data_IF_530186487203
#
_entry.id   IF_530186487203
#
_cell.length_a   1.000
_cell.length_b   1.000
_cell.length_c   1.000
_cell.angle_alpha   90.00
_cell.angle_beta   90.00
_cell.angle_gamma   90.00
#
_symmetry.space_group_name_H-M   'P 1'
#
loop_
_entity.id
_entity.type
_entity.pdbx_description
1 polymer ?
#
# COMPACT_ATOMS: atom_id res chain seq x y z
N UNK A 1 -11.97 22.59 5.40
CA UNK A 1 -12.18 22.12 5.20
C UNK A 1 -11.60 21.54 5.46
N UNK A 2 -11.25 21.57 5.78
CA UNK A 2 -10.87 20.59 5.81
C UNK A 2 -10.73 20.41 5.82
N UNK A 3 -10.40 20.39 6.08
CA UNK A 3 -9.73 19.90 6.35
C UNK A 3 -9.51 19.60 6.48
N UNK A 4 -9.65 20.15 7.03
CA UNK A 4 -8.95 19.53 6.94
C UNK A 4 -8.84 18.88 7.26
N UNK A 5 -8.85 18.57 7.22
CA UNK A 5 -8.29 17.55 6.93
C UNK A 5 -7.37 16.95 6.53
N UNK A 6 -7.39 17.84 5.77
CA UNK A 6 -5.96 17.95 5.26
C UNK A 6 -4.55 17.93 6.19
N UNK A 7 -5.20 18.65 7.02
CA UNK A 7 -4.43 18.59 7.39
C UNK A 7 -3.96 17.57 8.49
N UNK A 8 -4.86 16.52 8.74
CA UNK A 8 -4.92 15.65 9.11
C UNK A 8 -4.09 14.94 8.31
N UNK A 9 -3.91 14.86 7.40
CA UNK A 9 -3.44 14.41 6.17
C UNK A 9 -2.26 13.99 5.99
N UNK A 10 -1.62 13.10 6.90
CA UNK A 10 -0.25 12.36 7.28
C UNK A 10 0.04 11.87 6.03
N UNK A 11 -0.83 11.53 5.37
CA UNK A 11 -0.69 9.88 3.88
C UNK A 11 -0.58 11.31 2.59
N UNK A 12 0.14 10.73 1.92
CA UNK A 12 -0.05 11.14 0.40
C UNK A 12 0.45 10.38 -0.59
N UNK A 13 -0.11 10.01 -2.01
CA UNK A 13 0.87 9.79 -3.10
C UNK A 13 2.38 9.55 -2.81
N UNK A 14 2.75 9.08 -3.49
CA UNK A 14 4.09 8.96 -3.64
C UNK A 14 4.93 9.71 -4.33
N UNK A 15 5.44 11.22 -3.79
CA UNK A 15 5.94 11.72 -5.34
C UNK A 15 7.15 12.55 -4.99
N UNK A 16 7.66 12.36 -3.82
CA UNK A 16 9.10 12.79 -3.58
C UNK A 16 10.19 12.04 -2.65
N UNK A 17 11.00 11.24 -3.99
CA UNK A 17 11.69 10.18 -3.23
C UNK A 17 12.64 10.58 -1.98
N UNK A 18 13.17 11.56 -1.56
CA UNK A 18 13.73 12.14 -0.48
C UNK A 18 13.00 12.06 0.71
N UNK A 19 11.65 12.49 0.52
CA UNK A 19 10.73 12.49 1.63
C UNK A 19 9.84 11.42 2.15
N UNK A 20 10.31 10.64 0.89
CA UNK A 20 9.67 9.04 0.70
C UNK A 20 10.50 8.18 1.73
N UNK A 21 11.79 8.24 1.89
CA UNK A 21 12.81 7.38 2.57
C UNK A 21 12.30 7.46 4.36
N UNK A 22 11.87 8.55 4.64
CA UNK A 22 11.77 8.60 6.00
C UNK A 22 10.22 8.25 6.18
N UNK A 23 9.15 8.02 5.33
CA UNK A 23 7.69 7.62 5.72
C UNK A 23 7.48 6.30 5.77
N UNK A 24 6.32 6.12 6.29
CA UNK A 24 5.71 4.84 6.56
C UNK A 24 4.67 4.82 4.79
N UNK A 25 5.03 3.92 4.26
CA UNK A 25 4.33 3.57 3.02
C UNK A 25 2.96 2.62 3.04
N UNK A 26 2.05 2.86 2.70
CA UNK A 26 1.34 2.12 2.64
C UNK A 26 0.86 1.59 0.94
N UNK A 27 0.83 0.25 1.11
CA UNK A 27 0.76 0.04 -0.85
C UNK A 27 0.16 -1.50 -0.50
N UNK A 28 0.11 -1.61 -2.03
CA UNK A 28 -1.26 -2.66 -2.35
C UNK A 28 -0.32 -2.92 -3.76
N UNK A 29 -0.78 -4.57 -3.84
CA UNK A 29 -0.02 -4.89 -4.60
C UNK A 29 -1.17 -6.21 -5.29
N UNK A 30 -1.04 -6.41 -6.33
CA UNK A 30 -2.15 -7.21 -7.31
C UNK A 30 -1.58 -8.47 -7.77
N UNK A 31 -1.96 -10.04 -7.36
CA UNK A 31 -1.59 -11.09 -7.88
C UNK A 31 -1.60 -10.81 -9.65
N UNK A 32 -0.59 -11.57 -10.13
CA UNK A 32 -0.56 -11.36 -11.42
C UNK A 32 -1.43 -12.85 -12.06
N UNK A 33 -1.86 -13.86 -10.90
CA UNK A 33 -2.12 -15.05 -11.80
C UNK A 33 -3.43 -15.44 -10.94
N UNK A 34 -4.17 -14.22 -9.89
CA UNK A 34 -5.32 -14.79 -9.11
C UNK A 34 -6.09 -13.55 -8.77
N UNK A 35 -6.81 -13.59 -8.80
CA UNK A 35 -7.97 -12.05 -8.15
C UNK A 35 -7.69 -12.23 -6.73
N UNK A 36 -6.50 -11.78 -6.32
CA UNK A 36 -5.93 -11.26 -5.20
C UNK A 36 -5.28 -10.40 -4.88
N UNK A 37 -5.71 -9.20 -4.22
CA UNK A 37 -5.35 -8.20 -3.40
C UNK A 37 -4.30 -8.02 -2.45
N UNK A 38 -3.65 -7.58 -1.84
CA UNK A 38 -2.93 -7.26 -0.34
C UNK A 38 -2.38 -5.90 0.06
N UNK A 39 -3.00 -5.61 0.89
CA UNK A 39 -2.31 -3.85 1.37
C UNK A 39 -1.24 -4.25 2.87
N UNK A 40 -0.12 -3.65 2.97
CA UNK A 40 0.37 -4.21 3.23
C UNK A 40 1.31 -2.67 4.05
N UNK A 41 2.12 -2.35 5.08
CA UNK A 41 2.80 -1.09 5.63
C UNK A 41 4.14 -1.36 5.65
N UNK A 42 4.88 -0.41 4.98
CA UNK A 42 6.47 -0.64 5.24
C UNK A 42 6.95 0.49 5.02
N UNK A 43 8.47 0.80 5.66
CA UNK A 43 9.47 1.80 5.07
C UNK A 43 10.61 1.39 4.37
N UNK A 44 10.56 0.34 4.12
CA UNK A 44 11.11 -0.13 2.85
C UNK A 44 10.33 -1.25 1.53
N UNK A 45 10.44 -0.30 0.62
CA UNK A 45 8.98 -0.81 -0.29
C UNK A 45 9.80 -1.58 -1.25
N UNK A 46 10.98 -0.86 -1.60
CA UNK A 46 11.18 -2.33 -2.45
C UNK A 46 11.86 -3.33 -2.08
N UNK A 47 12.32 -3.41 -0.72
CA UNK A 47 12.56 -4.84 -0.68
C UNK A 47 10.97 -5.35 -0.12
N UNK A 48 9.94 -4.96 0.63
CA UNK A 48 9.44 -5.61 0.75
C UNK A 48 8.71 -6.28 -0.74
N UNK A 49 8.39 -5.56 -1.43
CA UNK A 49 8.18 -6.02 -3.00
C UNK A 49 9.02 -7.07 -3.51
N UNK A 50 10.41 -7.43 -3.49
CA UNK A 50 11.62 -8.09 -3.34
C UNK A 50 10.61 -9.38 -2.72
N UNK A 51 10.51 -9.56 -1.35
CA UNK A 51 10.07 -10.27 -0.72
C UNK A 51 9.04 -10.97 -0.84
N UNK A 52 7.85 -10.30 -1.34
CA UNK A 52 6.37 -10.76 -1.71
C UNK A 52 6.83 -11.72 -3.01
N UNK A 53 7.79 -11.42 -4.53
CA UNK A 53 7.70 -12.16 -4.89
C UNK A 53 8.46 -12.90 -5.11
N UNK A 54 9.84 -13.40 -3.83
CA UNK A 54 10.68 -14.24 -3.59
C UNK A 54 10.01 -15.38 -3.18
N UNK A 55 8.49 -15.26 -2.33
CA UNK A 55 7.75 -16.46 -1.76
C UNK A 55 8.23 -15.97 -0.09
N UNK A 56 8.97 -14.96 0.43
CA UNK A 56 9.33 -15.20 1.54
C UNK A 56 8.17 -14.47 2.54
N UNK A 57 7.34 -14.25 1.90
CA UNK A 57 6.29 -13.42 3.01
C UNK A 57 5.32 -14.67 2.79
N UNK A 58 4.72 -15.01 4.05
CA UNK A 58 4.23 -16.55 4.20
C UNK A 58 2.35 -16.00 3.71
N UNK A 59 2.27 -15.02 3.86
CA UNK A 59 0.74 -14.67 3.25
C UNK A 59 0.29 -14.54 1.69
N UNK A 60 1.81 -14.17 1.31
CA UNK A 60 1.49 -13.86 -0.44
C UNK A 60 1.87 -14.73 -1.09
N UNK A 61 2.61 -15.83 -0.40
CA UNK A 61 3.84 -16.60 -1.12
C UNK A 61 3.16 -17.66 -2.78
N UNK A 62 1.77 -17.74 -2.20
CA UNK A 62 1.11 -18.24 -2.62
C UNK A 62 0.37 -18.09 -4.46
N UNK A 63 0.31 -16.85 -4.34
CA UNK A 63 -0.25 -16.23 -5.29
C UNK A 63 0.44 -14.75 -6.11
N UNK A 64 2.05 -15.40 -5.68
CA UNK A 64 2.94 -14.76 -6.56
C UNK A 64 3.19 -14.85 -7.65
N UNK A 65 3.31 -14.01 -8.82
CA UNK A 65 4.07 -12.62 -8.64
C UNK A 65 3.26 -11.89 -8.43
N UNK A 66 3.65 -11.08 -8.49
CA UNK A 66 2.52 -9.37 -7.70
C UNK A 66 3.26 -8.16 -8.58
N UNK A 67 2.29 -7.21 -9.05
CA UNK A 67 2.56 -6.09 -9.31
C UNK A 67 2.25 -5.26 -8.13
N UNK A 68 2.72 -3.98 -8.27
CA UNK A 68 2.24 -2.78 -7.72
C UNK A 68 1.06 -2.06 -8.07
N UNK A 69 -0.29 -1.72 -7.72
CA UNK A 69 -1.02 -1.01 -8.13
C UNK A 69 -1.40 0.29 -7.29
N UNK A 70 -0.62 0.20 -6.06
CA UNK A 70 -1.15 1.57 -5.22
C UNK A 70 -0.02 1.64 -4.23
N UNK A 71 0.00 2.87 -3.70
CA UNK A 71 0.91 3.18 -2.72
C UNK A 71 0.54 4.79 -2.17
N UNK A 72 0.88 5.16 -1.32
CA UNK A 72 0.68 6.52 -0.24
C UNK A 72 1.52 6.41 0.92
N UNK A 73 2.07 7.38 1.02
CA UNK A 73 2.96 7.83 2.24
C UNK A 73 2.20 8.55 3.40
N UNK A 74 2.90 8.02 4.73
CA UNK A 74 2.48 8.54 5.46
C UNK A 74 3.54 9.45 6.72
N UNK A 75 3.38 10.34 7.16
CA UNK A 75 4.83 10.71 8.08
C UNK A 75 4.58 9.60 9.39
N UNK A 76 3.50 9.02 10.07
CA UNK A 76 3.78 8.41 10.89
C UNK A 76 3.14 7.35 10.87
N UNK A 77 3.65 5.87 11.95
CA UNK A 77 3.30 4.66 11.71
C UNK A 77 1.97 4.88 12.38
N UNK A 78 1.18 5.86 13.30
CA UNK A 78 -0.51 5.51 13.53
C UNK A 78 -1.18 5.78 12.48
N UNK A 79 -1.03 7.09 11.53
CA UNK A 79 -1.74 7.37 10.73
C UNK A 79 -1.63 6.36 9.26
N UNK A 80 -0.22 5.75 9.11
CA UNK A 80 -0.09 4.80 8.03
C UNK A 80 -1.22 3.48 8.79
N UNK A 81 -1.37 3.20 9.61
CA UNK A 81 -1.76 2.12 10.31
C UNK A 81 -3.45 2.47 9.75
N UNK A 82 -4.08 3.61 10.03
CA UNK A 82 -5.51 3.89 10.03
C UNK A 82 -5.58 4.08 8.12
N UNK A 83 -4.47 4.26 7.34
CA UNK A 83 -4.84 3.95 5.98
C UNK A 83 -4.88 2.43 5.63
N UNK A 84 -3.62 1.65 6.36
CA UNK A 84 -3.82 0.60 5.72
C UNK A 84 -4.84 -0.12 6.17
N UNK A 85 -5.82 0.21 7.07
CA UNK A 85 -6.89 -0.83 7.58
C UNK A 85 -8.01 -0.15 6.83
N UNK A 86 -7.81 1.21 6.14
CA UNK A 86 -9.14 1.73 5.16
C UNK A 86 -8.81 0.77 4.00
N UNK A 87 -7.71 0.83 3.32
CA UNK A 87 -7.45 -0.38 2.29
C UNK A 87 -7.69 -1.56 1.96
N UNK A 88 -7.44 -2.27 3.24
CA UNK A 88 -8.18 -3.50 3.60
C UNK A 88 -9.54 -4.07 3.52
N UNK A 89 -10.52 -2.96 3.95
CA UNK A 89 -11.83 -2.73 3.98
C UNK A 89 -12.35 -3.18 2.44
N UNK A 90 -13.83 -3.31 2.65
CA UNK A 90 -14.54 -3.56 1.60
C UNK A 90 -14.63 -2.51 0.45
N UNK A 91 -14.16 -1.07 1.04
CA UNK A 91 -15.01 0.09 0.15
C UNK A 91 -13.22 0.30 -0.07
N UNK A 92 -12.13 -0.13 0.70
CA UNK A 92 -10.97 -0.37 0.02
C UNK A 92 -10.81 -0.51 -0.99
N UNK A 93 -11.11 -1.94 -0.97
CA UNK A 93 -10.59 -3.55 -1.48
C UNK A 93 -11.39 -2.89 -3.23
N UNK A 94 -12.33 -2.60 -3.22
CA UNK A 94 -13.11 -2.38 -4.28
C UNK A 94 -12.49 -1.12 -4.81
N UNK A 95 -12.14 -0.25 -4.31
CA UNK A 95 -11.25 0.90 -5.24
C UNK A 95 -9.81 0.13 -5.43
N UNK A 96 -9.15 -1.02 -5.31
CA UNK A 96 -7.99 -0.92 -5.63
C UNK A 96 -7.91 -1.75 -6.73
N UNK A 97 -9.39 -2.50 -6.53
CA UNK A 97 -10.05 -3.43 -7.68
C UNK A 97 -10.22 -2.78 -8.86
N UNK A 98 -10.63 -1.56 -9.03
CA UNK A 98 -10.80 -0.40 -10.18
C UNK A 98 -9.45 -0.24 -10.46
N UNK A 99 -8.77 0.68 -9.57
CA UNK A 99 -7.50 0.92 -10.10
C UNK A 99 -6.88 -0.59 -10.39
N UNK A 100 -6.71 -1.17 -10.57
CA UNK A 100 -6.02 -2.92 -10.98
C UNK A 100 -6.53 -2.67 -12.22
N UNK A 101 -7.91 -2.76 -12.34
CA UNK A 101 -8.60 -2.93 -13.82
C UNK A 101 -8.94 -2.10 -14.85
N UNK A 102 -8.48 -0.62 -14.95
CA UNK A 102 -8.68 0.74 -15.64
C UNK A 102 -7.42 0.30 -16.54
#
# INVERSE_FOLDING_TARGET
MVDLSADRQACLPIGRRAEILKMYIVYAISSLTHNYIYVGLTKELELRLHRHNDGRERTTKFYRPYRLIYTESCLTRPDARVREKYWKSGVGKEKLRKMRDS
#
